data_IF_858338808441
#
_entry.id   IF_858338808441
#
_cell.length_a   1.000
_cell.length_b   1.000
_cell.length_c   1.000
_cell.angle_alpha   90.00
_cell.angle_beta   90.00
_cell.angle_gamma   90.00
#
_symmetry.space_group_name_H-M   'P 1'
#
loop_
_entity.id
_entity.type
_entity.pdbx_description
1 polymer ?
#
# COMPACT_ATOMS: atom_id res chain seq x y z
N UNK A 1 8.73 -24.36 -19.15
CA UNK A 1 7.23 -23.62 -18.85
C UNK A 1 7.15 -24.12 -17.02
N UNK A 2 8.16 -23.28 -16.04
CA UNK A 2 7.85 -23.75 -14.65
C UNK A 2 6.84 -23.29 -13.95
N UNK A 3 6.37 -24.20 -13.46
CA UNK A 3 4.69 -23.89 -12.87
C UNK A 3 5.23 -23.52 -11.50
N UNK A 4 4.45 -22.19 -11.44
CA UNK A 4 5.02 -21.84 -10.17
C UNK A 4 4.07 -22.03 -9.18
N UNK A 5 4.07 -22.60 -8.39
CA UNK A 5 3.07 -23.72 -7.22
C UNK A 5 2.66 -22.45 -6.31
N UNK A 6 2.04 -21.20 -6.53
CA UNK A 6 1.49 -19.97 -6.09
C UNK A 6 -0.16 -19.99 -6.48
N UNK A 7 -0.66 -19.21 -5.47
CA UNK A 7 -2.39 -18.92 -4.89
C UNK A 7 -2.96 -18.82 -6.55
N UNK A 8 -2.16 -18.06 -7.67
CA UNK A 8 -2.30 -17.88 -8.65
C UNK A 8 -1.86 -19.17 -9.56
N UNK A 9 -2.07 -20.38 -9.88
CA UNK A 9 -1.77 -21.88 -10.45
C UNK A 9 -1.63 -21.40 -11.91
N UNK A 10 -1.98 -20.52 -12.48
CA UNK A 10 -1.70 -20.38 -14.53
C UNK A 10 -0.67 -18.74 -14.43
N UNK A 11 0.20 -19.77 -15.79
CA UNK A 11 1.25 -18.56 -16.41
C UNK A 11 1.50 -17.31 -15.68
N UNK A 12 2.42 -17.65 -14.66
CA UNK A 12 3.25 -16.87 -14.45
C UNK A 12 4.29 -17.60 -14.93
N UNK A 13 4.74 -17.29 -16.26
CA UNK A 13 5.52 -17.82 -17.19
C UNK A 13 6.93 -16.46 -17.33
N UNK A 14 7.72 -17.61 -17.91
CA UNK A 14 9.32 -16.80 -18.37
C UNK A 14 9.31 -15.58 -19.19
N UNK A 15 8.37 -15.02 -19.68
CA UNK A 15 7.99 -14.04 -20.30
C UNK A 15 8.51 -13.02 -20.12
N UNK A 16 8.41 -12.61 -18.85
CA UNK A 16 8.85 -11.83 -17.79
C UNK A 16 10.65 -11.37 -18.20
N UNK A 17 11.15 -12.53 -18.97
CA UNK A 17 12.49 -12.47 -19.69
C UNK A 17 12.68 -11.16 -20.71
N UNK A 18 11.52 -11.05 -21.36
CA UNK A 18 11.53 -9.68 -22.33
C UNK A 18 11.02 -8.36 -22.16
N UNK A 19 10.91 -7.92 -20.94
CA UNK A 19 10.76 -6.60 -20.21
C UNK A 19 12.19 -5.77 -20.66
N UNK A 20 13.04 -6.94 -19.85
CA UNK A 20 14.19 -5.89 -20.61
C UNK A 20 14.77 -5.33 -21.43
N UNK A 21 14.22 -6.53 -22.33
CA UNK A 21 14.42 -5.88 -24.14
C UNK A 21 13.33 -4.72 -24.27
N UNK A 22 12.01 -5.43 -24.04
CA UNK A 22 11.03 -4.08 -24.20
C UNK A 22 10.97 -2.56 -23.66
N UNK A 23 11.65 -2.44 -22.43
CA UNK A 23 12.72 -1.73 -21.62
C UNK A 23 13.28 -0.73 -22.75
N UNK A 24 14.53 -1.45 -23.01
CA UNK A 24 15.44 -0.62 -23.87
C UNK A 24 15.09 -0.32 -25.08
N UNK A 25 13.85 -0.89 -25.65
CA UNK A 25 13.33 0.06 -27.17
C UNK A 25 12.26 0.92 -26.72
N UNK A 26 12.06 1.63 -25.48
CA UNK A 26 11.37 2.42 -25.39
C UNK A 26 12.40 3.63 -24.89
N UNK A 27 11.64 4.91 -25.31
CA UNK A 27 12.50 6.24 -25.27
C UNK A 27 12.22 5.98 -23.63
N UNK A 28 13.52 6.79 -23.06
CA UNK A 28 14.07 6.78 -21.62
C UNK A 28 12.64 7.89 -21.13
N UNK A 29 12.76 9.09 -21.71
CA UNK A 29 11.97 10.06 -21.51
C UNK A 29 10.71 9.80 -21.63
N UNK A 30 9.95 9.10 -22.21
CA UNK A 30 8.79 8.55 -22.41
C UNK A 30 7.84 8.49 -21.07
N UNK A 31 6.56 8.49 -20.84
CA UNK A 31 5.91 9.01 -19.57
C UNK A 31 4.64 7.68 -19.68
N UNK A 32 4.75 6.62 -18.76
CA UNK A 32 4.04 5.61 -18.70
C UNK A 32 2.86 6.07 -17.78
N UNK A 33 1.46 6.61 -17.33
CA UNK A 33 0.79 6.86 -16.51
C UNK A 33 0.26 5.60 -15.74
N UNK A 34 0.60 5.39 -14.55
CA UNK A 34 -0.21 4.48 -13.44
C UNK A 34 -0.83 5.15 -12.32
N UNK A 35 -1.89 4.84 -12.01
CA UNK A 35 -2.74 5.00 -10.32
C UNK A 35 -1.48 4.03 -9.35
N UNK A 36 -0.84 4.49 -9.01
CA UNK A 36 0.06 3.80 -8.05
C UNK A 36 -0.47 4.17 -6.66
N UNK A 37 -0.71 2.80 -5.76
CA UNK A 37 -0.80 2.68 -4.70
C UNK A 37 -0.22 3.33 -3.47
N UNK A 38 0.03 4.09 -3.01
CA UNK A 38 0.83 5.28 -1.65
C UNK A 38 1.21 3.79 -0.50
N UNK A 39 2.37 3.86 -0.45
CA UNK A 39 2.81 2.90 1.06
C UNK A 39 3.16 1.75 0.45
N UNK A 40 2.72 1.10 -0.87
CA UNK A 40 3.25 -0.35 -1.96
C UNK A 40 5.08 -0.47 -1.68
N UNK A 41 5.51 0.17 -1.38
CA UNK A 41 7.05 0.40 -0.71
C UNK A 41 7.23 -0.41 -0.05
N UNK A 42 6.26 -0.21 1.09
CA UNK A 42 6.38 -0.20 2.97
C UNK A 42 5.44 -1.24 3.28
N UNK A 43 4.38 -1.05 2.81
CA UNK A 43 3.20 -2.03 3.18
C UNK A 43 3.67 -3.94 3.00
N UNK A 44 2.95 -4.68 3.22
CA UNK A 44 2.73 -6.12 3.12
C UNK A 44 1.81 -6.32 1.73
N UNK A 45 2.18 -7.03 0.67
CA UNK A 45 1.52 -7.12 -0.36
C UNK A 45 0.19 -7.52 -0.83
N UNK A 46 -0.48 -7.90 0.45
CA UNK A 46 -2.04 -8.19 0.64
C UNK A 46 -2.95 -7.01 0.46
N UNK A 47 -1.85 -6.25 1.38
CA UNK A 47 -2.59 -4.75 1.17
C UNK A 47 -2.82 -3.73 0.14
N UNK A 48 -2.08 -4.20 -1.12
CA UNK A 48 -1.98 -3.53 -2.50
C UNK A 48 -1.98 -4.05 -3.79
N UNK A 49 -2.27 -5.41 -3.66
CA UNK A 49 -1.51 -5.82 -4.74
C UNK A 49 -2.75 -5.90 -5.99
N UNK A 50 -3.81 -6.52 -4.94
CA UNK A 50 -5.40 -6.79 -5.91
C UNK A 50 -5.68 -5.19 -6.72
N UNK A 51 -5.79 -3.94 -6.23
CA UNK A 51 -5.65 -2.77 -7.03
C UNK A 51 -4.26 -2.64 -7.59
N UNK A 52 -3.37 -2.92 -7.51
CA UNK A 52 -2.14 -2.55 -8.11
C UNK A 52 -1.64 -3.42 -9.86
N UNK A 53 -2.25 -4.90 -9.17
CA UNK A 53 -3.04 -5.24 -10.57
C UNK A 53 -3.70 -4.80 -11.64
N UNK A 54 -4.83 -4.71 -11.33
CA UNK A 54 -5.86 -4.01 -12.26
C UNK A 54 -5.41 -2.81 -12.70
N UNK A 55 -4.60 -1.96 -11.95
CA UNK A 55 -4.23 -0.50 -12.37
C UNK A 55 -2.75 -0.48 -13.45
N UNK A 56 -2.18 -2.00 -13.12
CA UNK A 56 -1.33 -2.59 -14.53
C UNK A 56 -1.76 -2.81 -15.49
N UNK A 57 -2.61 -3.79 -15.74
CA UNK A 57 -3.65 -3.91 -16.96
C UNK A 57 -3.80 -2.93 -17.78
N UNK A 58 -4.19 -2.12 -17.04
CA UNK A 58 -5.02 -0.65 -17.91
C UNK A 58 -3.96 -0.08 -17.91
N UNK A 59 -2.89 0.57 -17.64
CA UNK A 59 -1.65 1.13 -18.12
C UNK A 59 -1.23 0.74 -19.53
N UNK A 60 -0.55 -0.82 -19.30
CA UNK A 60 -0.06 -1.91 -19.74
C UNK A 60 -1.23 -2.15 -21.62
N UNK A 61 -2.66 -2.39 -21.21
CA UNK A 61 -3.63 -1.76 -22.15
C UNK A 61 -3.53 -0.95 -22.86
N UNK A 62 -3.49 0.85 -22.27
CA UNK A 62 -3.05 2.03 -22.75
C UNK A 62 -1.74 2.22 -23.38
N UNK A 63 -0.58 1.30 -22.62
CA UNK A 63 0.27 1.45 -23.26
C UNK A 63 0.34 0.60 -24.84
N UNK A 64 -0.05 -0.48 -24.89
CA UNK A 64 -0.17 -1.33 -25.83
C UNK A 64 -0.58 -0.99 -27.63
N UNK A 65 -2.12 0.03 -26.93
CA UNK A 65 -2.62 0.61 -28.09
C UNK A 65 -1.76 1.85 -28.68
N UNK A 66 -0.19 2.19 -28.09
CA UNK A 66 0.51 3.16 -28.94
C UNK A 66 1.59 2.57 -29.84
N UNK A 67 1.04 0.87 -30.19
CA UNK A 67 2.01 0.24 -30.65
C UNK A 67 1.23 -0.94 -32.01
N UNK A 68 1.38 -0.40 -33.16
CA UNK A 68 0.80 -1.32 -34.25
C UNK A 68 1.20 -2.73 -34.05
N UNK A 69 0.37 -3.03 -34.23
CA UNK A 69 0.20 -4.56 -34.34
C UNK A 69 0.78 -5.07 -35.58
N UNK A 70 2.22 -4.99 -35.99
CA UNK A 70 2.98 -5.72 -37.14
C UNK A 70 3.48 -7.06 -36.88
N UNK A 71 2.96 -7.80 -37.84
CA UNK A 71 3.30 -9.02 -37.44
C UNK A 71 4.35 -10.03 -37.84
N UNK A 72 5.23 -9.03 -38.03
CA UNK A 72 6.79 -9.80 -37.90
C UNK A 72 7.65 -9.37 -36.58
N UNK A 73 7.71 -11.21 -35.95
CA UNK A 73 8.84 -10.93 -34.74
C UNK A 73 8.47 -10.75 -33.25
N UNK A 74 9.77 -10.59 -32.48
CA UNK A 74 9.28 -10.04 -31.28
C UNK A 74 9.56 -8.22 -31.54
N UNK A 75 7.94 -7.97 -31.59
CA UNK A 75 7.68 -6.22 -31.68
C UNK A 75 7.18 -5.98 -30.05
N UNK A 76 7.60 -5.00 -30.09
CA UNK A 76 7.24 -4.49 -28.54
C UNK A 76 5.33 -4.94 -28.43
N UNK A 77 4.92 -4.62 -29.42
CA UNK A 77 3.60 -4.74 -29.31
C UNK A 77 3.51 -6.31 -28.92
N UNK A 78 3.98 -7.44 -29.42
CA UNK A 78 3.96 -8.26 -28.70
C UNK A 78 4.38 -8.95 -27.05
N UNK A 79 4.93 -7.97 -27.19
CA UNK A 79 5.66 -8.24 -25.85
C UNK A 79 4.67 -7.73 -24.38
N UNK A 80 3.93 -6.56 -25.14
CA UNK A 80 3.44 -6.03 -24.62
C UNK A 80 1.76 -6.69 -23.98
N UNK A 81 1.40 -7.18 -25.54
CA UNK A 81 0.19 -8.39 -25.23
C UNK A 81 0.60 -9.11 -24.54
N UNK A 82 1.61 -9.73 -24.33
CA UNK A 82 1.83 -11.15 -23.83
C UNK A 82 1.95 -10.39 -21.56
N UNK A 83 2.57 -9.39 -21.56
CA UNK A 83 2.27 -8.66 -20.07
C UNK A 83 1.11 -8.49 -20.01
N UNK A 84 0.40 -7.87 -20.85
CA UNK A 84 -1.07 -7.37 -20.25
C UNK A 84 -2.15 -8.62 -20.05
N UNK A 85 -1.85 -9.94 -21.21
CA UNK A 85 -2.40 -11.04 -20.26
C UNK A 85 -2.30 -12.17 -18.96
N UNK A 86 -0.85 -11.51 -18.98
CA UNK A 86 -0.15 -12.12 -17.69
C UNK A 86 -0.60 -11.15 -16.31
N UNK A 87 -1.09 -10.10 -16.37
CA UNK A 87 -1.56 -9.19 -15.50
C UNK A 87 -3.31 -9.63 -15.27
N UNK A 88 -4.10 -9.65 -16.58
CA UNK A 88 -5.49 -10.11 -16.25
C UNK A 88 -5.46 -11.32 -16.18
N UNK A 89 -4.72 -12.09 -15.99
CA UNK A 89 -4.82 -13.30 -15.48
C UNK A 89 -4.36 -13.42 -13.87
N UNK A 90 -3.80 -12.53 -13.27
CA UNK A 90 -3.48 -12.30 -11.92
C UNK A 90 -4.80 -11.30 -11.02
N UNK A 91 -5.63 -10.33 -12.34
CA UNK A 91 -6.45 -9.27 -11.73
C UNK A 91 -7.46 -10.57 -11.22
N UNK A 92 -8.20 -11.99 -12.43
CA UNK A 92 -8.84 -13.08 -12.46
C UNK A 92 -8.72 -13.72 -11.08
N UNK A 93 -7.66 -14.24 -10.83
CA UNK A 93 -6.80 -14.67 -9.84
C UNK A 93 -7.32 -13.83 -8.47
N UNK A 94 -7.16 -12.66 -8.42
CA UNK A 94 -7.11 -11.73 -7.07
C UNK A 94 -8.65 -11.52 -6.99
N UNK A 95 -9.31 -11.96 -7.93
CA UNK A 95 -11.25 -11.57 -7.53
C UNK A 95 -11.83 -13.10 -6.78
N UNK A 96 -10.96 -13.90 -6.68
CA UNK A 96 -11.08 -14.77 -5.99
C UNK A 96 -10.59 -15.12 -4.57
N UNK A 97 -9.34 -14.08 -4.40
CA UNK A 97 -9.02 -13.87 -3.27
C UNK A 97 -9.62 -13.07 -2.47
N UNK A 98 -10.57 -13.08 -1.20
CA UNK A 98 -10.82 -12.07 -0.58
C UNK A 98 -10.07 -11.89 0.70
N UNK A 99 -9.33 -10.95 0.71
CA UNK A 99 -8.14 -10.83 1.95
C UNK A 99 -9.01 -9.74 3.23
N UNK A 100 -10.01 -11.02 3.57
CA UNK A 100 -11.37 -10.90 4.72
C UNK A 100 -10.92 -9.62 6.11
N UNK A 101 -9.40 -10.08 6.20
CA UNK A 101 -8.73 -9.40 7.11
C UNK A 101 -7.80 -7.91 7.08
N UNK A 102 -8.48 -7.05 5.71
CA UNK A 102 -7.95 -5.88 5.87
C UNK A 102 -8.62 -4.62 6.44
N UNK A 103 -8.55 -4.48 7.84
CA UNK A 103 -8.95 -3.53 8.33
C UNK A 103 -9.43 -2.40 8.38
N UNK A 104 -8.61 -1.49 6.99
CA UNK A 104 -8.64 -0.45 6.78
C UNK A 104 -7.90 -0.61 4.56
N UNK A 105 -9.07 0.15 3.91
CA UNK A 105 -8.77 0.74 2.58
C UNK A 105 -7.53 0.77 2.30
N UNK A 106 -6.73 0.44 1.75
CA UNK A 106 -5.20 1.17 1.52
C UNK A 106 -5.82 2.82 0.61
N UNK A 107 -4.90 3.56 0.69
CA UNK A 107 -5.23 5.20 0.43
C UNK A 107 -5.60 5.14 -1.24
N UNK A 108 -6.44 5.76 -1.14
CA UNK A 108 -6.90 6.23 -2.70
C UNK A 108 -5.20 5.87 -4.09
N UNK A 109 -5.88 5.21 -4.96
CA UNK A 109 -4.49 5.01 -6.16
C UNK A 109 -4.24 6.50 -6.60
N UNK A 110 -3.36 6.95 -6.91
CA UNK A 110 -2.54 8.29 -7.45
C UNK A 110 -2.30 8.54 -8.26
N UNK A 111 -2.68 8.79 -9.15
CA UNK A 111 -2.17 8.93 -10.78
C UNK A 111 -0.40 9.84 -10.80
N UNK A 112 0.28 8.77 -11.37
CA UNK A 112 1.56 9.31 -11.04
C UNK A 112 2.22 8.95 -12.76
N UNK A 113 3.51 9.57 -13.18
CA UNK A 113 4.23 9.33 -14.40
C UNK A 113 5.68 8.89 -13.88
N UNK A 114 5.72 7.81 -14.89
CA UNK A 114 6.81 6.98 -14.85
C UNK A 114 7.56 6.87 -16.04
N UNK A 115 8.91 6.51 -15.81
CA UNK A 115 10.16 6.01 -17.09
C UNK A 115 9.30 4.61 -17.19
N UNK A 116 10.15 4.47 -18.32
CA UNK A 116 9.70 2.22 -18.78
C UNK A 116 10.38 2.08 -17.75
N UNK A 117 11.68 2.50 -17.23
CA UNK A 117 12.52 1.28 -16.15
C UNK A 117 11.75 1.61 -15.16
N UNK A 118 11.24 3.09 -14.18
CA UNK A 118 10.12 2.56 -13.06
C UNK A 118 9.24 2.24 -13.29
N UNK A 119 8.02 2.46 -13.97
CA UNK A 119 7.35 1.29 -14.31
C UNK A 119 7.42 0.02 -14.47
N UNK A 120 8.87 -0.73 -15.23
CA UNK A 120 8.64 -1.78 -15.32
C UNK A 120 9.25 -2.62 -14.20
N UNK A 121 9.84 -1.83 -13.34
CA UNK A 121 10.30 -2.13 -11.84
C UNK A 121 9.26 -2.49 -10.94
N UNK A 122 8.15 -1.67 -11.06
CA UNK A 122 6.76 -1.66 -10.14
C UNK A 122 6.10 -2.94 -10.78
N UNK A 123 6.04 -3.37 -11.95
CA UNK A 123 5.30 -4.30 -12.91
C UNK A 123 6.10 -5.67 -12.31
N UNK A 124 7.53 -5.86 -12.23
CA UNK A 124 8.08 -7.10 -11.60
C UNK A 124 7.71 -7.02 -10.28
N UNK A 125 8.34 -6.57 -9.54
CA UNK A 125 7.52 -6.47 -7.89
C UNK A 125 6.39 -6.77 -7.76
N UNK A 126 4.96 -6.44 -8.37
CA UNK A 126 3.95 -6.52 -8.27
C UNK A 126 3.83 -8.72 -8.76
N UNK A 127 4.63 -8.79 -10.05
CA UNK A 127 4.59 -10.61 -10.39
C UNK A 127 5.33 -11.11 -8.70
N UNK A 128 6.76 -10.63 -8.20
CA UNK A 128 6.91 -10.93 -7.45
C UNK A 128 6.34 -11.29 -6.27
N UNK A 129 5.57 -9.90 -5.94
CA UNK A 129 4.73 -10.45 -4.50
C UNK A 129 3.53 -11.37 -4.67
N UNK A 130 3.20 -12.29 -5.87
CA UNK A 130 2.30 -12.91 -5.53
C UNK A 130 3.14 -14.32 -4.88
N UNK A 131 4.29 -14.65 -5.44
CA UNK A 131 5.23 -16.09 -5.15
C UNK A 131 5.32 -16.58 -3.05
N UNK A 132 5.02 -15.36 -2.37
CA UNK A 132 4.78 -15.25 -1.30
C UNK A 132 3.26 -14.91 -0.66
N UNK A 133 2.55 -14.89 -1.53
CA UNK A 133 1.73 -14.03 -1.03
C UNK A 133 0.60 -14.71 0.33
N UNK A 134 0.52 -15.72 0.00
CA UNK A 134 -0.47 -16.55 0.51
C UNK A 134 0.40 -16.56 2.34
N UNK A 135 1.73 -16.37 2.49
CA UNK A 135 2.80 -16.55 3.49
C UNK A 135 2.47 -15.01 4.35
N UNK A 136 2.46 -14.37 3.35
CA UNK A 136 1.86 -12.66 4.09
C UNK A 136 1.31 -12.39 4.29
N UNK A 137 0.48 -13.26 3.54
CA UNK A 137 -1.46 -12.96 4.58
C UNK A 137 -1.69 -13.57 5.47
N UNK A 138 -0.87 -14.38 5.78
CA UNK A 138 -1.08 -15.45 7.04
C UNK A 138 -0.27 -14.66 8.36
N UNK A 139 0.68 -14.08 7.87
CA UNK A 139 1.64 -13.46 9.00
C UNK A 139 1.26 -12.02 9.09
N UNK A 140 0.72 -11.23 8.58
CA UNK A 140 -0.04 -9.45 9.07
C UNK A 140 -1.10 -9.65 8.23
N UNK A 141 -2.16 -8.88 9.03
CA UNK A 141 -3.37 -8.42 8.49
C UNK A 141 -3.65 -6.97 8.58
N UNK A 142 -2.15 -6.29 8.90
CA UNK A 142 -2.59 -4.70 9.18
C UNK A 142 -1.57 -4.15 8.07
N UNK A 143 -2.57 -3.08 7.40
CA UNK A 143 -2.43 -2.68 5.98
C UNK A 143 -2.19 -0.58 6.42
N UNK A 144 -1.73 -0.22 7.73
CA UNK A 144 -1.23 0.31 7.79
C UNK A 144 0.51 1.29 8.08
N UNK A 145 0.92 2.53 6.95
CA UNK A 145 1.84 2.97 7.37
C UNK A 145 1.89 3.56 8.92
N UNK A 146 3.05 2.89 9.57
CA UNK A 146 3.11 3.57 10.96
C UNK A 146 3.82 5.25 10.79
N UNK A 147 3.39 5.84 11.13
CA UNK A 147 3.17 7.53 10.77
C UNK A 147 4.39 7.69 12.29
N UNK A 148 4.68 6.48 13.16
CA UNK A 148 5.97 7.01 14.24
C UNK A 148 6.98 6.46 13.17
N UNK A 149 7.88 8.04 12.35
CA UNK A 149 9.00 8.30 13.21
C UNK A 149 9.30 8.16 14.03
N UNK A 150 9.88 6.87 15.06
CA UNK A 150 10.94 6.70 15.77
C UNK A 150 11.28 7.89 16.17
N UNK A 151 11.13 8.40 17.26
CA UNK A 151 11.65 9.86 17.57
C UNK A 151 13.58 9.04 17.41
N UNK A 152 14.05 9.76 16.77
CA UNK A 152 15.84 9.68 16.89
C UNK A 152 15.84 9.98 17.93
N UNK A 153 16.51 9.23 18.66
CA UNK A 153 17.36 9.11 19.58
C UNK A 153 18.04 10.70 20.14
N UNK A 154 17.36 11.87 19.91
CA UNK A 154 18.33 13.16 20.29
C UNK A 154 18.64 12.93 21.47
N UNK A 155 19.97 12.76 21.87
CA UNK A 155 20.63 12.92 23.13
C UNK A 155 20.46 13.81 23.88
N UNK A 156 19.81 14.70 23.70
CA UNK A 156 19.25 16.18 24.19
C UNK A 156 18.40 15.92 24.81
N UNK A 157 18.08 15.39 25.46
CA UNK A 157 16.73 15.38 27.01
C UNK A 157 17.56 16.31 27.78
N UNK A 158 17.22 17.41 27.94
CA UNK A 158 18.12 17.97 29.22
C UNK A 158 17.47 17.80 30.26
N UNK A 159 17.02 17.02 31.14
CA UNK A 159 16.18 16.82 32.46
C UNK A 159 15.97 18.37 32.38
N UNK A 160 14.60 18.28 32.55
CA UNK A 160 14.08 19.17 32.89
C UNK A 160 13.74 19.03 34.72
N UNK A 161 14.72 19.78 35.12
CA UNK A 161 14.02 20.36 36.91
C UNK A 161 12.84 20.11 37.24
N UNK A 162 12.03 19.25 37.84
CA UNK A 162 10.73 19.75 38.74
C UNK A 162 10.56 21.24 39.17
N UNK A 163 9.77 21.57 38.75
CA UNK A 163 9.66 22.64 38.84
C UNK A 163 8.40 22.65 40.49
N UNK A 164 9.31 23.48 41.61
CA UNK A 164 9.35 22.92 42.73
C UNK A 164 8.45 24.39 43.30
N UNK A 165 7.39 24.02 43.52
CA UNK A 165 6.18 25.20 44.46
C UNK A 165 6.51 25.61 45.28
N UNK A 166 5.89 26.74 45.49
CA UNK A 166 6.46 27.52 46.88
C UNK A 166 5.64 27.09 47.94
N UNK A 167 5.40 26.20 49.10
CA UNK A 167 4.61 26.09 49.92
C UNK A 167 3.44 27.32 50.06
N UNK A 168 2.01 26.47 49.74
CA UNK A 168 0.57 27.85 49.60
C UNK A 168 0.48 27.72 51.28
N UNK A 169 0.51 28.86 51.92
CA UNK A 169 -0.03 28.34 53.12
C UNK A 169 -1.32 28.06 53.26
N UNK A 170 -1.70 27.18 54.00
CA UNK A 170 -3.05 26.53 54.83
C UNK A 170 -3.37 27.68 55.81
N UNK A 171 -4.76 28.63 54.86
CA UNK A 171 -5.32 29.39 56.13
C UNK A 171 -6.47 28.63 56.79
N UNK A 172 -6.44 28.20 58.09
CA UNK A 172 -7.35 27.48 58.72
C UNK A 172 -8.89 28.30 58.80
N UNK A 173 -9.62 27.75 58.28
CA UNK A 173 -11.35 28.29 58.61
C UNK A 173 -12.07 27.69 58.72
N UNK A 174 -12.25 27.36 60.24
CA UNK A 174 -13.37 26.76 60.92
C UNK A 174 -14.70 26.40 60.37
N UNK A 175 -14.37 25.13 61.11
CA UNK A 175 -15.61 24.19 60.86
C UNK A 175 -16.66 24.78 61.89
N UNK A 176 -17.57 25.14 61.23
CA UNK A 176 -19.29 25.76 61.74
C UNK A 176 -20.41 24.84 61.69
N UNK A 177 -20.83 23.77 62.27
CA UNK A 177 -21.77 23.08 62.48
C UNK A 177 -23.14 23.75 62.39
N UNK A 178 -23.71 23.64 61.51
CA UNK A 178 -25.30 24.07 61.32
C UNK A 178 -26.41 22.90 60.70
N UNK A 179 -27.07 22.21 61.61
CA UNK A 179 -28.18 21.77 61.51
C UNK A 179 -29.29 22.24 60.47
N UNK A 180 -30.29 21.96 59.64
CA UNK A 180 -31.19 22.23 59.36
C UNK A 180 -31.99 21.40 58.49
N UNK A 181 -32.95 20.61 58.50
CA UNK A 181 -33.81 19.68 58.23
C UNK A 181 -34.79 20.36 57.99
N UNK A 182 -35.41 20.35 56.28
CA UNK A 182 -36.34 21.14 55.60
C UNK A 182 -36.84 20.47 54.64
N UNK A 183 -38.23 19.91 54.18
CA UNK A 183 -38.55 18.84 53.41
C UNK A 183 -39.04 19.64 52.26
N UNK A 184 -39.29 18.73 50.95
CA UNK A 184 -40.51 19.18 50.05
C UNK A 184 -40.34 19.66 48.79
N UNK A 185 -40.31 19.32 48.44
CA UNK A 185 -40.58 19.43 46.44
C UNK A 185 -42.00 19.06 46.22
N UNK A 186 -42.60 20.30 45.69
CA UNK A 186 -44.03 20.09 45.49
C UNK A 186 -44.17 20.74 44.10
N UNK A 187 -44.54 20.15 43.30
CA UNK A 187 -44.80 20.14 41.55
C UNK A 187 -45.20 21.78 41.01
N UNK A 188 -44.59 21.83 39.83
CA UNK A 188 -45.89 22.17 39.05
C UNK A 188 -45.79 21.35 37.40
#
# INVERSE_FOLDING_TARGET
LVKTKGICGKRVTDDVKDVTKLVANLPKDYKIALKYVPGMDVLPSHCWISVMVEQLSVSLTDLLDKFSNISEGLSNYSIIDKLVKIVDDLVECTEGYSFENVKKAPKSPELRLFTPEEFFRIFNRSIDAFKDLETVASKSSECVVSSTLSPDKDSRVSVTKPFMLPPVAASSLRNDSSSSNSKYIHLI
#
